data_IF_818807093893
#
_entry.id   IF_818807093893
#
_cell.length_a   1.000
_cell.length_b   1.000
_cell.length_c   1.000
_cell.angle_alpha   90.00
_cell.angle_beta   90.00
_cell.angle_gamma   90.00
#
_symmetry.space_group_name_H-M   'P 1'
#
loop_
_entity.id
_entity.type
_entity.pdbx_description
1 polymer ?
#
# COMPACT_ATOMS: atom_id res chain seq x y z
N UNK A 1 0.73 -4.41 -28.74
CA UNK A 1 0.31 -3.26 -27.58
C UNK A 1 1.78 -2.37 -27.45
N UNK A 2 1.59 -1.28 -27.33
CA UNK A 2 2.86 -0.34 -26.73
C UNK A 2 2.62 0.33 -25.54
N UNK A 3 2.69 0.37 -24.33
CA UNK A 3 2.79 1.27 -23.50
C UNK A 3 4.25 2.28 -22.94
N UNK A 4 4.21 3.32 -23.27
CA UNK A 4 5.18 4.19 -22.36
C UNK A 4 4.57 4.25 -20.81
N UNK A 5 5.68 4.08 -19.91
CA UNK A 5 5.44 4.32 -18.32
C UNK A 5 6.87 5.84 -18.05
N UNK A 6 5.91 6.51 -17.38
CA UNK A 6 6.10 7.37 -17.35
C UNK A 6 6.66 7.62 -15.52
N UNK A 7 7.57 8.17 -15.33
CA UNK A 7 8.56 7.85 -14.10
C UNK A 7 8.14 8.87 -13.11
N UNK A 8 7.66 8.91 -12.08
CA UNK A 8 7.05 9.59 -11.19
C UNK A 8 8.32 10.78 -10.38
N UNK A 9 8.12 12.13 -10.77
CA UNK A 9 8.96 13.46 -10.67
C UNK A 9 9.48 12.87 -8.54
N UNK A 10 10.98 12.89 -9.16
CA UNK A 10 12.08 12.31 -7.91
C UNK A 10 11.66 12.74 -6.64
N UNK A 11 11.55 13.97 -6.42
CA UNK A 11 11.00 15.01 -5.82
C UNK A 11 9.38 14.21 -4.66
N UNK A 12 8.52 13.75 -5.91
CA UNK A 12 7.79 13.38 -4.84
C UNK A 12 7.72 11.77 -4.73
N UNK A 13 8.16 10.85 -5.25
CA UNK A 13 8.70 9.78 -5.33
C UNK A 13 9.46 9.19 -3.88
N UNK A 14 8.61 8.91 -2.71
CA UNK A 14 9.32 8.29 -2.05
C UNK A 14 9.87 7.26 -1.65
N UNK A 15 11.32 7.60 -1.52
CA UNK A 15 11.94 7.04 -1.39
C UNK A 15 13.05 5.57 -2.19
N UNK A 16 12.39 6.37 -3.50
CA UNK A 16 12.84 5.30 -4.68
C UNK A 16 11.93 4.16 -4.91
N UNK A 17 10.92 4.26 -4.23
CA UNK A 17 9.80 2.90 -4.54
C UNK A 17 9.09 2.57 -5.33
N UNK A 18 8.25 3.95 -6.08
CA UNK A 18 7.57 3.97 -7.42
C UNK A 18 8.52 3.90 -8.62
N UNK A 19 9.96 4.11 -8.69
CA UNK A 19 10.92 4.07 -9.69
C UNK A 19 11.34 2.49 -9.93
N UNK A 20 11.54 1.84 -8.91
CA UNK A 20 11.55 0.76 -8.66
C UNK A 20 10.55 -0.06 -9.53
N UNK A 21 9.14 0.32 -9.19
CA UNK A 21 8.22 -0.81 -9.34
C UNK A 21 8.06 -0.69 -11.32
N UNK A 22 8.29 1.06 -11.63
CA UNK A 22 8.26 1.17 -12.82
C UNK A 22 9.19 0.99 -13.56
N UNK A 23 10.45 0.52 -13.22
CA UNK A 23 11.77 -0.44 -14.03
C UNK A 23 11.87 -1.71 -14.35
N UNK A 24 10.98 -2.54 -12.61
CA UNK A 24 10.64 -3.84 -12.71
C UNK A 24 9.42 -4.17 -13.57
N UNK A 25 8.42 -3.53 -13.74
CA UNK A 25 7.64 -3.67 -14.45
C UNK A 25 7.81 -3.93 -16.31
N UNK A 26 8.68 -2.62 -16.49
CA UNK A 26 8.81 -2.28 -18.00
C UNK A 26 9.71 -3.21 -18.40
N UNK A 27 10.40 -3.76 -17.62
CA UNK A 27 11.52 -5.44 -17.49
C UNK A 27 10.53 -6.69 -17.95
N UNK A 28 9.32 -6.24 -16.68
CA UNK A 28 8.00 -7.76 -17.33
C UNK A 28 7.38 -7.77 -18.47
N UNK A 29 7.47 -6.25 -19.13
CA UNK A 29 6.51 -6.05 -20.01
C UNK A 29 6.98 -6.84 -21.29
N UNK A 30 8.71 -6.16 -21.35
CA UNK A 30 9.27 -6.97 -22.26
C UNK A 30 9.94 -8.29 -22.25
N UNK A 31 9.65 -8.64 -20.86
CA UNK A 31 9.87 -10.72 -21.00
C UNK A 31 8.31 -11.31 -21.56
N UNK A 32 7.58 -10.68 -21.84
CA UNK A 32 6.35 -11.02 -22.33
C UNK A 32 5.77 -10.58 -23.97
N UNK A 33 6.86 -9.87 -24.19
CA UNK A 33 6.90 -9.52 -26.20
C UNK A 33 6.04 -8.26 -25.94
N UNK A 34 5.64 -7.29 -24.96
CA UNK A 34 5.10 -5.93 -25.16
C UNK A 34 6.03 -4.88 -24.55
N UNK A 35 5.89 -3.76 -26.23
CA UNK A 35 6.76 -2.98 -26.00
C UNK A 35 6.36 -1.65 -25.11
N UNK A 36 7.70 -1.75 -24.65
CA UNK A 36 7.48 -0.96 -23.70
C UNK A 36 8.58 0.35 -23.34
N UNK A 37 8.63 1.22 -22.93
CA UNK A 37 9.88 2.31 -22.06
C UNK A 37 9.72 2.90 -21.47
N UNK A 38 10.88 4.08 -20.48
CA UNK A 38 10.51 4.47 -19.72
C UNK A 38 10.33 6.29 -19.90
N UNK A 39 9.84 7.33 -19.52
CA UNK A 39 10.31 8.49 -19.92
C UNK A 39 9.82 9.31 -18.52
N UNK A 40 10.95 9.93 -18.55
CA UNK A 40 11.06 10.92 -17.72
C UNK A 40 9.97 12.34 -17.72
N UNK A 41 9.53 12.95 -16.65
CA UNK A 41 9.12 13.95 -16.96
C UNK A 41 9.68 15.24 -17.32
N UNK A 42 9.45 15.47 -18.33
CA UNK A 42 10.33 16.96 -19.16
C UNK A 42 9.41 17.65 -20.12
N UNK A 43 9.83 18.79 -20.09
CA UNK A 43 8.58 19.61 -21.47
C UNK A 43 8.79 18.97 -22.75
N UNK A 44 9.17 17.94 -23.17
CA UNK A 44 9.25 17.19 -24.46
C UNK A 44 8.31 16.25 -23.97
N UNK A 45 7.82 15.62 -22.83
CA UNK A 45 6.99 14.56 -22.41
C UNK A 45 5.94 14.83 -23.99
N UNK A 46 4.77 15.55 -23.60
CA UNK A 46 3.83 15.68 -24.28
C UNK A 46 4.32 15.67 -26.17
N UNK A 47 4.86 16.11 -26.47
CA UNK A 47 5.41 16.36 -27.79
C UNK A 47 5.96 14.92 -28.10
N UNK A 48 6.63 14.21 -27.55
CA UNK A 48 6.70 12.65 -27.52
C UNK A 48 5.72 11.91 -27.49
N UNK A 49 5.15 11.75 -26.57
CA UNK A 49 3.75 11.68 -26.78
C UNK A 49 2.88 11.71 -27.80
N UNK A 50 3.15 12.72 -28.39
CA UNK A 50 2.12 12.64 -29.36
C UNK A 50 2.69 12.48 -30.62
N UNK A 51 4.05 12.65 -30.82
CA UNK A 51 4.80 11.83 -32.24
C UNK A 51 4.48 10.55 -32.37
N UNK A 52 4.81 9.26 -30.89
CA UNK A 52 5.53 8.24 -30.61
C UNK A 52 3.96 7.30 -30.92
N UNK A 53 2.72 7.65 -30.30
CA UNK A 53 1.07 7.42 -30.12
C UNK A 53 1.39 5.77 -29.64
N UNK A 54 1.97 6.07 -28.26
CA UNK A 54 1.65 4.63 -27.50
C UNK A 54 -0.11 4.27 -27.26
N UNK A 55 -0.18 2.83 -27.18
CA UNK A 55 -1.85 2.50 -27.05
C UNK A 55 -2.29 3.27 -25.52
N UNK A 56 -1.39 3.16 -24.65
CA UNK A 56 -1.47 3.93 -23.52
C UNK A 56 -0.19 4.41 -22.77
N UNK A 57 -0.29 5.13 -21.92
CA UNK A 57 0.39 5.55 -21.10
C UNK A 57 0.61 5.16 -19.66
N UNK A 58 1.44 4.51 -18.63
CA UNK A 58 0.99 4.46 -17.26
C UNK A 58 2.06 4.99 -16.64
N UNK A 59 1.57 5.17 -15.48
CA UNK A 59 2.33 5.75 -14.01
C UNK A 59 1.89 4.94 -12.84
N UNK A 60 2.09 5.11 -11.85
CA UNK A 60 2.66 4.39 -10.38
C UNK A 60 1.79 5.94 -10.13
N UNK A 61 0.20 5.26 -9.39
CA UNK A 61 -0.15 6.91 -8.92
C UNK A 61 -1.05 7.74 -9.41
N UNK A 62 -0.65 6.97 -10.77
CA UNK A 62 -1.65 8.09 -11.51
C UNK A 62 -1.02 9.36 -11.91
N UNK A 63 -1.57 10.14 -12.50
CA UNK A 63 -0.92 11.80 -12.93
C UNK A 63 -2.47 12.57 -12.84
N UNK A 64 -2.50 13.17 -11.59
CA UNK A 64 -3.57 13.87 -11.35
C UNK A 64 -3.33 15.46 -12.61
N UNK A 65 -4.66 16.12 -12.60
CA UNK A 65 -4.41 17.13 -13.74
C UNK A 65 -4.07 18.34 -13.37
N UNK A 66 -2.94 19.04 -14.30
CA UNK A 66 -2.57 20.47 -14.06
C UNK A 66 -3.32 21.52 -13.40
N UNK A 67 -2.77 22.40 -13.13
CA UNK A 67 -3.29 23.48 -11.82
C UNK A 67 -4.40 24.18 -13.06
N UNK A 68 -4.76 24.37 -14.07
CA UNK A 68 -5.57 24.99 -15.33
C UNK A 68 -6.49 23.61 -15.71
N UNK A 69 -6.16 22.30 -14.66
CA UNK A 69 -7.39 21.46 -14.80
C UNK A 69 -7.51 20.28 -15.67
N UNK A 70 -6.50 20.41 -16.75
CA UNK A 70 -6.05 19.31 -18.01
C UNK A 70 -5.45 18.31 -17.68
N UNK A 71 -5.91 17.20 -18.22
CA UNK A 71 -5.46 15.72 -18.25
C UNK A 71 -4.40 15.48 -19.01
N UNK A 72 -3.43 14.62 -18.74
CA UNK A 72 -2.50 14.73 -19.58
C UNK A 72 -3.20 13.49 -20.97
N UNK A 73 -3.74 12.44 -20.84
CA UNK A 73 -4.65 11.84 -21.82
C UNK A 73 -5.20 12.30 -22.35
N UNK A 74 -6.61 13.76 -22.26
CA UNK A 74 -6.67 14.31 -22.98
C UNK A 74 -5.79 15.31 -24.07
N UNK A 75 -4.55 15.85 -23.12
CA UNK A 75 -3.69 16.34 -24.26
C UNK A 75 -3.02 15.27 -25.30
N UNK A 76 -2.61 14.51 -24.73
CA UNK A 76 -2.10 13.76 -25.86
C UNK A 76 -3.09 12.55 -27.05
N UNK A 77 -4.29 12.40 -26.68
CA UNK A 77 -5.52 11.75 -26.80
C UNK A 77 -4.71 9.91 -26.73
N UNK A 78 -4.14 9.70 -25.39
CA UNK A 78 -3.99 8.51 -25.11
C UNK A 78 -4.51 8.11 -23.84
N UNK A 79 -4.94 7.31 -23.86
CA UNK A 79 -5.75 6.33 -22.40
C UNK A 79 -4.38 6.16 -20.96
N UNK A 80 -4.53 6.91 -20.03
CA UNK A 80 -3.73 6.28 -19.21
C UNK A 80 -3.76 5.44 -17.86
N UNK A 81 -3.68 4.74 -17.68
CA UNK A 81 -3.24 3.39 -16.73
C UNK A 81 -2.51 4.32 -15.39
N UNK A 82 -3.54 4.39 -14.47
CA UNK A 82 -2.91 4.86 -12.94
C UNK A 82 -2.68 3.99 -11.92
N UNK A 83 -1.80 3.39 -11.87
CA UNK A 83 -1.54 2.05 -10.95
C UNK A 83 -1.43 2.50 -9.64
N UNK A 84 -2.71 2.38 -8.63
CA UNK A 84 -2.61 2.96 -7.41
C UNK A 84 -1.97 2.14 -6.53
N UNK A 85 -0.73 2.58 -5.44
CA UNK A 85 0.01 1.68 -4.74
C UNK A 85 0.26 2.28 -3.46
N UNK A 86 -0.28 3.31 -3.25
CA UNK A 86 -0.57 4.29 -2.22
C UNK A 86 -1.69 4.21 -1.50
N UNK A 87 -2.40 5.13 -0.57
CA UNK A 87 -3.53 5.73 -0.05
C UNK A 87 -4.58 6.27 -1.11
N UNK A 88 -5.81 5.69 -1.80
CA UNK A 88 -6.53 6.39 -2.76
C UNK A 88 -6.55 7.22 -2.39
N UNK A 89 -6.73 7.95 -1.00
CA UNK A 89 -7.67 9.14 -0.66
C UNK A 89 -6.76 10.46 -1.55
N UNK A 90 -6.00 10.29 -2.11
CA UNK A 90 -4.63 11.13 -2.69
C UNK A 90 -5.66 10.96 -4.09
N UNK A 91 -6.04 10.19 -4.94
CA UNK A 91 -6.35 9.91 -6.05
C UNK A 91 -7.73 9.65 -6.95
N UNK A 92 -8.16 10.16 -5.64
CA UNK A 92 -10.19 9.39 -6.06
C UNK A 92 -10.39 10.77 -7.32
N UNK A 93 -9.54 11.96 -7.94
CA UNK A 93 -9.79 12.50 -8.67
C UNK A 93 -9.50 12.18 -10.01
N UNK A 94 -9.13 10.99 -10.09
CA UNK A 94 -8.59 9.98 -11.31
C UNK A 94 -9.67 9.37 -11.72
N UNK A 95 -10.77 9.17 -10.86
CA UNK A 95 -12.15 8.26 -10.96
C UNK A 95 -12.76 8.79 -11.86
N UNK A 96 -12.57 10.65 -11.93
CA UNK A 96 -13.33 11.33 -13.05
C UNK A 96 -13.14 11.48 -14.37
N UNK A 97 -12.25 10.84 -14.61
CA UNK A 97 -11.55 11.07 -16.22
C UNK A 97 -11.66 9.75 -16.70
N UNK A 98 -12.36 9.69 -17.71
CA UNK A 98 -13.39 8.46 -18.52
C UNK A 98 -11.42 8.15 -19.11
N UNK A 99 -10.73 8.37 -19.88
CA UNK A 99 -9.41 8.10 -20.26
C UNK A 99 -8.91 7.44 -19.70
N UNK A 100 -8.90 7.81 -17.82
CA UNK A 100 -7.91 6.90 -16.71
C UNK A 100 -8.62 5.01 -16.77
N UNK A 101 -7.47 4.37 -17.12
CA UNK A 101 -7.76 3.14 -16.45
C UNK A 101 -7.29 2.94 -14.68
N UNK A 102 -7.81 2.71 -13.86
CA UNK A 102 -7.27 2.43 -12.54
C UNK A 102 -6.75 0.90 -12.33
N UNK A 103 -5.71 0.78 -11.90
CA UNK A 103 -5.12 -0.47 -11.43
C UNK A 103 -4.86 -0.25 -9.82
N UNK A 104 -5.61 -0.92 -8.98
CA UNK A 104 -5.27 -0.76 -7.31
C UNK A 104 -4.53 -2.20 -6.91
N UNK A 105 -3.84 -1.70 -6.05
CA UNK A 105 -3.75 -3.16 -5.06
C UNK A 105 -4.23 -3.83 -3.73
N UNK A 106 -5.79 -3.16 -3.90
CA UNK A 106 -6.58 -3.95 -2.90
C UNK A 106 -8.29 -3.46 -3.49
N UNK A 107 -8.85 -4.71 -3.25
CA UNK A 107 -10.07 -4.52 -3.71
C UNK A 107 -11.29 -3.53 -3.16
N UNK A 108 -10.44 -3.43 -1.84
CA UNK A 108 -11.27 -1.92 -0.95
C UNK A 108 -10.91 -0.94 -1.85
N UNK A 109 -10.17 -0.44 -2.23
CA UNK A 109 -9.55 0.81 -2.97
C UNK A 109 -10.21 0.41 -4.58
N UNK A 110 -10.45 -0.55 -4.96
CA UNK A 110 -11.17 -0.58 -6.22
C UNK A 110 -12.59 -0.37 -6.19
N UNK A 111 -13.36 -0.72 -5.34
CA UNK A 111 -14.47 -0.41 -5.24
C UNK A 111 -14.89 1.01 -4.65
N UNK A 112 -13.87 1.67 -4.01
CA UNK A 112 -13.43 3.16 -3.80
C UNK A 112 -13.78 3.80 -4.93
N UNK A 113 -12.91 3.60 -6.04
CA UNK A 113 -12.70 4.29 -7.16
C UNK A 113 -13.76 4.20 -7.84
N UNK A 114 -14.40 2.79 -8.05
CA UNK A 114 -15.78 2.42 -8.54
C UNK A 114 -17.00 3.69 -8.25
N UNK A 115 -16.86 3.57 -6.86
CA UNK A 115 -18.34 4.46 -6.43
C UNK A 115 -17.90 6.12 -6.19
N UNK A 116 -16.77 6.80 -6.81
CA UNK A 116 -16.26 7.67 -7.40
C UNK A 116 -16.24 8.04 -8.38
N UNK A 117 -17.26 7.00 -9.73
CA UNK A 117 -17.09 7.14 -11.02
C UNK A 117 -16.52 6.61 -11.95
N UNK A 118 -15.73 5.85 -11.56
CA UNK A 118 -14.11 4.84 -12.28
C UNK A 118 -15.19 3.68 -13.46
N UNK A 119 -15.16 4.16 -14.50
CA UNK A 119 -15.61 2.55 -15.34
C UNK A 119 -14.62 1.75 -15.30
N UNK A 120 -13.36 1.96 -15.80
CA UNK A 120 -12.53 0.78 -15.33
C UNK A 120 -11.67 0.67 -14.57
N UNK A 121 -11.82 -0.14 -13.72
CA UNK A 121 -10.83 -0.74 -12.54
C UNK A 121 -10.94 -2.12 -12.58
N UNK A 122 -9.32 -2.06 -12.04
CA UNK A 122 -8.37 -3.88 -12.01
C UNK A 122 -7.85 -3.74 -11.07
N UNK A 123 -8.28 -4.65 -10.27
CA UNK A 123 -7.07 -5.30 -8.83
C UNK A 123 -6.70 -5.61 -9.07
N UNK A 124 -4.86 -5.56 -8.90
CA UNK A 124 -3.47 -6.45 -8.99
C UNK A 124 -2.82 -6.04 -8.38
N UNK A 125 -2.65 -7.02 -7.30
CA UNK A 125 -1.62 -7.02 -6.02
C UNK A 125 -0.17 -6.17 -6.15
N UNK A 126 0.67 -6.00 -5.23
CA UNK A 126 2.04 -5.83 -5.47
C UNK A 126 2.35 -6.71 -5.97
N UNK A 127 3.71 -7.08 -6.31
CA UNK A 127 4.65 -7.97 -6.65
C UNK A 127 6.13 -7.70 -6.51
N UNK A 128 6.87 -8.91 -6.55
CA UNK A 128 8.21 -8.87 -6.86
C UNK A 128 9.20 -9.05 -7.97
N UNK A 129 9.80 -9.17 -8.19
CA UNK A 129 11.26 -9.05 -8.89
C UNK A 129 11.49 -11.02 -8.82
N UNK A 130 11.40 -11.55 -10.48
CA UNK A 130 11.20 -12.98 -10.60
C UNK A 130 12.61 -13.37 -9.57
N UNK A 131 13.65 -12.51 -10.17
CA UNK A 131 15.13 -12.37 -9.10
C UNK A 131 15.05 -12.59 -7.67
N UNK A 132 14.36 -12.73 -7.51
CA UNK A 132 14.46 -12.93 -5.47
C UNK A 132 14.39 -14.32 -5.22
N UNK A 133 16.00 -14.42 -4.75
CA UNK A 133 16.14 -15.80 -4.79
C UNK A 133 15.93 -16.23 -3.26
N UNK A 134 15.22 -17.54 -2.99
CA UNK A 134 15.30 -18.15 -1.19
C UNK A 134 16.87 -18.28 -0.73
N UNK A 135 17.05 -16.77 -0.17
CA UNK A 135 18.09 -16.87 0.89
C UNK A 135 18.19 -17.65 2.55
N UNK A 136 18.50 -18.10 2.96
CA UNK A 136 18.38 -18.83 4.50
C UNK A 136 19.68 -18.21 4.96
N UNK A 137 20.01 -17.07 5.15
CA UNK A 137 21.13 -16.91 5.69
C UNK A 137 21.30 -17.11 7.46
N UNK A 138 22.47 -18.35 7.80
CA UNK A 138 22.65 -19.30 9.18
C UNK A 138 22.52 -17.83 9.95
N UNK A 139 22.89 -16.93 9.66
CA UNK A 139 23.37 -15.52 11.00
C UNK A 139 22.80 -14.09 10.59
N UNK A 140 21.30 -14.06 10.55
CA UNK A 140 20.87 -12.69 10.02
C UNK A 140 21.60 -11.43 10.79
N UNK A 141 21.72 -10.63 10.11
CA UNK A 141 22.29 -9.00 10.43
C UNK A 141 20.87 -8.35 11.82
N UNK A 142 19.75 -8.40 11.37
CA UNK A 142 19.07 -7.94 12.06
C UNK A 142 17.88 -9.37 12.64
N UNK A 143 17.47 -8.88 13.51
CA UNK A 143 16.29 -9.62 14.36
C UNK A 143 14.82 -9.18 13.64
N UNK A 144 13.91 -9.10 14.62
CA UNK A 144 12.93 -8.48 13.71
C UNK A 144 13.05 -7.12 13.22
N UNK A 145 12.47 -6.91 12.07
CA UNK A 145 12.37 -5.17 11.11
C UNK A 145 10.92 -5.09 11.10
N UNK A 146 10.65 -3.65 11.12
CA UNK A 146 9.55 -3.23 10.64
C UNK A 146 9.86 -1.72 10.52
N UNK A 147 9.39 -1.72 9.13
CA UNK A 147 8.99 -0.28 8.75
C UNK A 147 8.20 0.19 8.20
N UNK A 148 7.85 1.76 8.62
CA UNK A 148 6.82 2.48 8.67
C UNK A 148 6.82 4.02 9.46
N UNK A 149 6.08 4.81 8.71
CA UNK A 149 5.89 6.07 9.26
C UNK A 149 5.42 6.06 10.36
N UNK A 150 5.59 6.98 11.40
CA UNK A 150 5.04 7.05 12.73
C UNK A 150 4.01 7.91 12.40
N UNK A 151 2.59 7.70 12.99
CA UNK A 151 1.47 8.40 13.03
C UNK A 151 1.46 8.76 14.18
N UNK A 152 1.24 10.18 15.09
CA UNK A 152 1.01 10.77 16.19
C UNK A 152 -0.60 10.34 16.71
N UNK A 153 -0.94 9.34 17.43
CA UNK A 153 -2.16 9.30 17.38
C UNK A 153 -3.07 10.55 17.96
N UNK A 154 -2.43 10.88 19.33
CA UNK A 154 -2.59 12.02 19.91
C UNK A 154 -2.81 13.54 19.01
N UNK A 155 -1.73 13.39 18.44
CA UNK A 155 -2.02 14.84 17.32
C UNK A 155 -3.12 14.56 16.24
N UNK A 156 -3.44 14.06 16.04
CA UNK A 156 -4.62 13.30 14.95
C UNK A 156 -5.73 13.73 15.75
N UNK A 157 -5.96 13.07 16.70
CA UNK A 157 -6.98 13.56 17.62
C UNK A 157 -7.13 14.77 18.03
N UNK A 158 -5.95 15.49 18.38
CA UNK A 158 -5.94 17.19 18.97
C UNK A 158 -6.65 17.97 17.15
N UNK A 159 -5.87 17.08 16.11
CA UNK A 159 -6.62 17.93 14.91
C UNK A 159 -7.94 17.86 14.38
N UNK A 160 -8.30 17.07 14.82
CA UNK A 160 -9.73 16.17 15.11
C UNK A 160 -10.52 17.75 15.95
N UNK A 161 -10.28 17.48 17.02
CA UNK A 161 -11.00 18.29 17.83
C UNK A 161 -11.18 19.89 17.34
N UNK A 162 -10.11 20.44 16.81
CA UNK A 162 -9.69 21.59 16.62
C UNK A 162 -10.66 21.94 14.85
N UNK A 163 -10.20 20.85 14.06
CA UNK A 163 -10.99 21.22 12.72
C UNK A 163 -12.18 20.69 12.55
N UNK A 164 -13.23 20.04 13.56
CA UNK A 164 -14.36 19.16 13.11
C UNK A 164 -15.29 19.24 14.62
N UNK A 165 -17.08 19.22 14.12
CA UNK A 165 -17.88 19.20 15.22
C UNK A 165 -17.46 18.05 16.22
N UNK A 166 -17.95 18.20 17.26
CA UNK A 166 -18.05 16.60 18.03
C UNK A 166 -19.07 15.70 17.60
N UNK A 167 -20.04 15.97 17.12
CA UNK A 167 -20.76 14.61 16.00
C UNK A 167 -20.10 14.08 14.55
N UNK A 168 -18.66 14.69 14.02
CA UNK A 168 -17.93 14.34 13.26
C UNK A 168 -16.60 13.51 13.82
N UNK A 169 -16.18 14.05 15.04
CA UNK A 169 -15.49 13.60 15.86
C UNK A 169 -15.89 12.00 16.49
N UNK A 170 -17.45 11.80 16.60
CA UNK A 170 -17.70 10.62 17.06
C UNK A 170 -17.79 9.68 16.45
N UNK A 171 -18.08 10.21 14.75
CA UNK A 171 -18.32 9.45 13.71
C UNK A 171 -16.45 8.51 13.16
N UNK A 172 -15.95 9.66 13.50
CA UNK A 172 -14.44 9.13 12.99
C UNK A 172 -13.77 8.09 13.77
N UNK A 173 -14.22 8.63 15.50
CA UNK A 173 -13.64 7.47 16.17
C UNK A 173 -14.52 6.33 16.16
N UNK A 174 -15.49 6.08 15.85
CA UNK A 174 -16.13 5.05 15.69
C UNK A 174 -15.70 4.34 14.40
N UNK A 175 -15.86 5.13 13.44
CA UNK A 175 -14.99 4.59 11.86
C UNK A 175 -14.19 3.64 12.17
N UNK A 176 -12.53 4.36 13.17
CA UNK A 176 -11.79 4.33 13.54
C UNK A 176 -11.70 2.85 14.56
N UNK A 177 -12.76 2.61 15.42
CA UNK A 177 -12.19 1.43 16.29
C UNK A 177 -13.07 0.44 14.95
N UNK A 178 -14.27 0.85 14.50
CA UNK A 178 -14.96 -0.84 13.80
C UNK A 178 -13.77 -1.01 12.28
N UNK A 179 -13.23 -0.25 12.20
CA UNK A 179 -11.93 -1.00 10.92
C UNK A 179 -11.03 -1.40 11.36
N UNK A 180 -10.45 -0.94 12.69
CA UNK A 180 -9.75 -1.76 13.53
C UNK A 180 -10.14 -3.39 13.84
N UNK A 181 -11.18 -3.53 14.74
CA UNK A 181 -11.36 -4.33 15.39
C UNK A 181 -12.16 -5.43 14.52
N UNK A 182 -12.84 -4.94 12.89
CA UNK A 182 -13.55 -5.84 11.88
C UNK A 182 -12.65 -6.24 10.88
N UNK A 183 -11.42 -7.18 10.81
CA UNK A 183 -10.49 -7.27 9.15
C UNK A 183 -11.55 -7.16 7.98
N UNK A 184 -12.52 -7.57 8.47
CA UNK A 184 -13.43 -7.47 6.75
C UNK A 184 -14.60 -6.12 6.30
N UNK A 185 -13.79 -5.25 7.55
CA UNK A 185 -14.08 -3.62 6.92
C UNK A 185 -13.45 -2.67 6.25
N UNK A 186 -13.76 -2.57 4.77
CA UNK A 186 -12.45 -1.42 4.52
C UNK A 186 -13.11 0.03 5.32
N UNK A 187 -11.96 0.48 5.45
CA UNK A 187 -11.78 1.70 6.86
C UNK A 187 -13.37 3.11 5.72
N UNK A 188 -13.52 2.94 4.49
CA UNK A 188 -14.56 3.97 4.37
C UNK A 188 -15.69 3.19 4.36
N UNK A 189 -15.86 2.12 4.34
CA UNK A 189 -17.27 1.68 4.88
C UNK A 189 -17.32 1.40 6.35
N UNK A 190 -16.65 1.55 7.41
CA UNK A 190 -16.73 1.84 8.12
C UNK A 190 -16.94 3.23 8.76
N UNK A 191 -16.47 4.18 7.94
CA UNK A 191 -16.51 5.66 7.75
C UNK A 191 -18.18 5.76 7.20
N UNK A 192 -18.92 5.14 6.34
CA UNK A 192 -19.94 5.34 5.95
C UNK A 192 -20.99 4.72 7.21
N UNK A 193 -20.97 3.63 7.27
CA UNK A 193 -21.56 3.14 8.30
C UNK A 193 -21.88 3.75 9.62
N UNK A 194 -20.70 4.56 9.97
CA UNK A 194 -20.28 5.02 11.74
C UNK A 194 -21.09 6.72 11.07
N UNK A 195 -20.91 7.67 9.62
CA UNK A 195 -21.86 8.35 9.83
C UNK A 195 -23.20 8.61 9.77
N UNK A 196 -23.99 7.07 9.01
CA UNK A 196 -25.34 6.57 8.68
C UNK A 196 -26.10 6.49 10.34
N UNK A 197 -25.22 5.86 11.16
CA UNK A 197 -25.37 5.62 12.54
C UNK A 197 -25.65 6.76 13.92
N UNK A 198 -24.73 7.59 13.48
CA UNK A 198 -24.62 8.79 14.01
C UNK A 198 -25.48 9.81 13.56
N UNK A 199 -26.46 10.07 12.41
CA UNK A 199 -27.18 10.40 11.87
C UNK A 199 -26.74 11.99 11.18
N UNK A 200 -25.50 12.13 10.62
CA UNK A 200 -25.11 12.95 9.45
C UNK A 200 -25.40 12.84 8.26
N UNK A 201 -25.92 14.18 7.99
CA UNK A 201 -27.16 14.09 7.01
C UNK A 201 -26.54 14.28 5.44
N UNK A 202 -26.52 13.84 4.62
CA UNK A 202 -25.83 14.48 3.36
C UNK A 202 -25.52 15.75 2.70
N UNK A 203 -26.18 16.53 3.15
CA UNK A 203 -25.40 18.32 3.45
C UNK A 203 -24.59 18.05 4.09
N UNK A 204 -24.31 17.64 5.12
CA UNK A 204 -23.21 17.56 6.45
C UNK A 204 -22.17 16.86 5.95
N UNK A 205 -22.35 15.94 5.20
CA UNK A 205 -21.01 15.31 4.54
C UNK A 205 -20.51 16.20 3.43
N UNK A 206 -21.09 16.55 2.53
CA UNK A 206 -21.51 17.51 1.46
C UNK A 206 -20.46 18.83 1.50
N UNK A 207 -20.53 19.28 2.91
CA UNK A 207 -19.54 20.21 3.91
C UNK A 207 -17.96 19.68 3.82
N UNK A 208 -17.89 18.46 3.48
CA UNK A 208 -16.33 17.50 4.49
C UNK A 208 -15.60 17.49 3.15
N UNK A 209 -14.84 18.17 3.08
CA UNK A 209 -13.46 17.47 2.11
C UNK A 209 -13.29 16.15 2.54
N UNK A 210 -14.16 15.11 1.99
CA UNK A 210 -14.13 13.62 2.24
C UNK A 210 -12.70 12.84 1.95
N UNK A 211 -11.81 13.13 0.73
CA UNK A 211 -10.57 12.92 0.86
C UNK A 211 -9.47 12.98 1.89
N UNK A 212 -9.83 14.10 2.59
CA UNK A 212 -9.32 15.01 3.61
C UNK A 212 -9.23 14.21 5.04
N UNK A 213 -10.65 13.68 5.26
CA UNK A 213 -11.16 13.17 6.77
C UNK A 213 -10.76 11.60 6.20
N UNK A 214 -11.06 10.97 5.11
CA UNK A 214 -10.79 9.26 5.11
C UNK A 214 -9.34 9.59 5.09
N UNK A 215 -8.11 10.59 4.48
CA UNK A 215 -7.02 10.62 4.74
C UNK A 215 -6.23 10.39 6.41
N UNK A 216 -7.62 11.42 7.03
CA UNK A 216 -6.93 11.45 8.67
C UNK A 216 -7.48 10.20 9.30
N UNK A 217 -8.39 10.00 8.93
CA UNK A 217 -9.14 8.82 9.50
C UNK A 217 -8.19 7.45 9.36
N UNK A 218 -7.76 7.26 7.88
CA UNK A 218 -6.72 5.93 7.47
C UNK A 218 -5.46 6.44 8.72
N UNK A 219 -5.10 7.02 8.68
CA UNK A 219 -3.67 7.68 9.64
C UNK A 219 -3.51 7.13 10.88
N UNK A 220 -4.79 7.58 11.62
CA UNK A 220 -5.57 7.39 12.60
C UNK A 220 -5.36 5.86 13.01
N UNK A 221 -5.82 4.96 12.39
CA UNK A 221 -5.93 3.47 11.42
C UNK A 221 -4.57 2.97 11.96
N UNK A 222 -3.77 3.62 11.23
CA UNK A 222 -2.82 2.91 10.76
C UNK A 222 -1.68 3.20 12.07
N UNK A 223 -1.81 4.44 12.17
CA UNK A 223 -1.14 4.63 13.86
C UNK A 223 -1.32 3.95 15.23
N UNK A 224 -2.81 3.42 15.02
CA UNK A 224 -3.04 3.08 16.15
C UNK A 224 -2.76 1.33 16.14
N UNK A 225 -2.67 0.74 14.88
CA UNK A 225 -2.32 -0.76 15.13
C UNK A 225 -1.16 -0.96 15.22
N UNK A 226 0.28 -0.15 14.27
CA UNK A 226 1.47 -0.09 14.03
C UNK A 226 1.86 0.01 16.14
N UNK A 227 1.52 0.91 16.83
CA UNK A 227 1.53 0.99 17.66
C UNK A 227 0.77 -0.17 18.46
N UNK A 228 0.04 -0.63 18.64
CA UNK A 228 -0.87 -2.06 19.05
C UNK A 228 0.48 -3.18 18.58
N UNK A 229 0.73 -3.24 17.71
CA UNK A 229 1.52 -4.32 17.17
C UNK A 229 3.04 -4.36 18.01
N UNK A 230 3.37 -3.21 17.70
CA UNK A 230 4.99 -2.71 18.21
C UNK A 230 5.24 -2.68 20.05
N UNK A 231 3.84 -2.09 20.94
CA UNK A 231 4.38 -2.21 22.31
C UNK A 231 3.56 -3.56 23.25
N UNK A 232 3.02 -4.64 22.14
CA UNK A 232 2.79 -6.42 22.73
C UNK A 232 3.65 -7.22 21.91
N UNK A 233 4.73 -6.71 21.83
CA UNK A 233 5.54 -7.63 21.47
C UNK A 233 7.00 -7.79 22.54
N UNK A 234 6.38 -8.05 23.49
CA UNK A 234 7.45 -7.70 25.31
C UNK A 234 9.30 -9.09 25.22
N UNK A 235 9.68 -8.62 25.21
CA UNK A 235 11.20 -9.28 25.08
C UNK A 235 11.84 -9.28 23.79
N UNK A 236 11.20 -9.18 22.88
CA UNK A 236 11.56 -9.08 21.22
C UNK A 236 12.02 -7.77 20.94
N UNK A 237 13.62 -7.72 20.35
CA UNK A 237 14.14 -6.76 20.09
C UNK A 237 13.71 -6.75 18.36
N UNK A 238 13.07 -5.25 18.11
CA UNK A 238 12.75 -4.99 17.40
C UNK A 238 13.60 -3.92 16.13
N UNK A 239 14.02 -3.83 14.91
CA UNK A 239 14.55 -2.75 14.49
C UNK A 239 13.39 -1.87 13.70
N UNK A 240 12.98 -0.38 13.93
CA UNK A 240 12.05 0.30 13.59
C UNK A 240 12.86 1.02 12.46
N UNK A 241 12.20 1.09 11.67
CA UNK A 241 12.80 2.42 9.76
C UNK A 241 11.99 2.54 9.86
N UNK A 242 11.88 3.94 9.94
CA UNK A 242 10.79 5.10 9.47
C UNK A 242 11.01 6.38 9.94
N UNK A 243 10.56 7.79 9.97
CA UNK A 243 10.05 9.00 10.47
C UNK A 243 8.84 9.15 10.47
N UNK A 244 8.71 10.60 11.93
CA UNK A 244 7.00 10.85 12.18
C UNK A 244 6.85 12.21 10.97
N UNK A 245 5.50 11.93 10.48
CA UNK A 245 4.99 13.10 9.91
C UNK A 245 4.82 14.20 11.46
N UNK A 246 4.70 14.06 12.50
CA UNK A 246 4.54 14.78 13.21
C UNK A 246 5.49 15.31 14.14
N UNK A 247 5.52 16.00 15.54
CA UNK A 247 6.75 16.28 16.56
C UNK A 247 6.89 15.25 17.30
N UNK A 248 6.04 13.92 17.87
CA UNK A 248 6.13 13.00 18.20
C UNK A 248 6.66 12.33 17.82
N UNK A 249 8.08 11.37 17.81
CA UNK A 249 8.14 9.94 16.81
C UNK A 249 8.32 8.70 17.68
N UNK A 250 8.72 7.61 16.67
CA UNK A 250 9.15 6.39 17.50
C UNK A 250 9.38 6.39 18.67
N UNK A 251 10.93 7.19 18.92
CA UNK A 251 11.33 7.23 19.97
C UNK A 251 10.97 7.41 21.06
N UNK A 252 9.82 8.34 21.05
CA UNK A 252 8.75 8.94 22.31
C UNK A 252 7.67 8.05 22.12
N UNK A 253 6.74 7.80 21.25
CA UNK A 253 5.70 6.47 21.62
C UNK A 253 6.34 5.64 22.11
N UNK A 254 7.29 5.06 21.85
CA UNK A 254 7.80 3.57 22.07
C UNK A 254 8.84 3.78 22.97
N UNK A 255 9.26 4.52 23.78
CA UNK A 255 9.46 4.79 24.88
C UNK A 255 9.51 3.65 26.06
N UNK A 256 10.91 3.09 26.53
CA UNK A 256 10.48 1.67 27.60
C UNK A 256 10.53 0.30 26.96
N UNK A 257 9.83 0.23 25.19
CA UNK A 257 9.74 -0.86 24.61
C UNK A 257 10.79 -1.41 24.31
N UNK A 258 11.57 -2.76 23.72
CA UNK A 258 12.65 -3.25 23.67
C UNK A 258 13.45 -3.26 21.85
N UNK A 259 12.45 -1.82 21.51
CA UNK A 259 12.90 -1.07 19.99
C UNK A 259 13.55 -0.54 20.13
N UNK A 260 14.65 -0.86 18.80
CA UNK A 260 15.79 -0.18 18.40
C UNK A 260 15.16 1.26 17.10
N UNK A 261 15.45 2.48 17.24
CA UNK A 261 14.82 3.13 16.43
C UNK A 261 16.31 3.60 15.32
N UNK A 262 15.59 3.61 14.13
CA UNK A 262 16.53 3.73 12.94
C UNK A 262 15.78 4.94 12.14
N UNK A 263 16.75 6.20 11.23
CA UNK A 263 15.62 6.74 10.27
C UNK A 263 15.12 6.04 9.52
N UNK A 264 14.56 6.85 8.35
CA UNK A 264 14.08 6.26 7.51
C UNK A 264 15.27 5.94 6.30
N UNK A 265 14.67 4.96 5.34
CA UNK A 265 15.97 3.76 4.36
C UNK A 265 15.30 4.23 2.94
N UNK A 266 15.79 4.16 1.78
CA UNK A 266 15.92 3.85 0.47
C UNK A 266 15.76 2.48 0.42
N UNK A 267 14.14 2.50 -0.57
CA UNK A 267 13.78 1.06 -0.84
C UNK A 267 14.52 -0.06 -1.15
N UNK A 268 15.97 0.04 -2.13
CA UNK A 268 16.70 -0.87 -2.67
C UNK A 268 17.07 -1.04 -0.89
N UNK A 269 17.65 -0.30 0.26
CA UNK A 269 18.19 -0.83 1.00
C UNK A 269 16.94 -1.83 2.08
N UNK A 270 16.18 -1.46 1.98
CA UNK A 270 14.96 -1.85 2.39
C UNK A 270 15.09 -3.44 1.80
N UNK A 271 15.07 -3.66 0.95
CA UNK A 271 14.88 -5.08 0.25
C UNK A 271 16.06 -5.87 0.64
N UNK A 272 17.43 -5.09 0.79
CA UNK A 272 18.55 -5.86 1.79
C UNK A 272 18.55 -5.86 3.02
N UNK A 273 17.97 -4.89 3.68
CA UNK A 273 17.92 -5.50 5.25
C UNK A 273 16.53 -6.30 5.40
N UNK A 274 15.90 -6.81 4.56
CA UNK A 274 14.71 -7.85 4.76
C UNK A 274 15.28 -8.84 4.32
N UNK A 275 16.12 -9.06 3.38
CA UNK A 275 17.07 -10.61 3.14
C UNK A 275 17.78 -11.11 4.43
N UNK A 276 18.34 -9.97 4.83
CA UNK A 276 19.52 -9.90 6.27
C UNK A 276 18.75 -9.61 7.77
N UNK A 277 17.09 -10.13 7.47
CA UNK A 277 16.57 -9.84 8.94
C UNK A 277 15.86 -11.63 8.93
N UNK A 278 15.91 -11.83 10.69
CA UNK A 278 14.87 -12.67 10.83
C UNK A 278 13.67 -12.90 10.23
N UNK A 279 13.08 -11.66 10.19
CA UNK A 279 11.61 -11.47 10.45
C UNK A 279 11.27 -10.17 9.79
N UNK A 280 9.95 -9.70 9.33
CA UNK A 280 9.28 -8.59 9.24
C UNK A 280 8.26 -8.38 9.92
N UNK A 281 8.22 -7.57 10.76
CA UNK A 281 6.79 -6.84 11.68
C UNK A 281 5.91 -6.32 10.39
N UNK A 282 4.78 -6.23 9.82
CA UNK A 282 4.13 -5.48 9.39
C UNK A 282 2.20 -5.36 9.75
N UNK A 283 1.89 -3.62 9.98
CA UNK A 283 1.04 -3.23 10.07
C UNK A 283 0.81 -2.44 8.31
N UNK A 284 -0.66 -3.39 8.28
CA UNK A 284 -1.82 -2.58 6.79
C UNK A 284 -2.89 -2.60 7.20
N UNK A 285 -3.48 -1.93 8.32
CA UNK A 285 -4.77 -2.56 8.59
C UNK A 285 -5.45 -1.68 7.26
N UNK A 286 -5.44 -0.83 6.52
CA UNK A 286 -6.05 -0.10 5.19
C UNK A 286 -5.94 -1.36 4.03
N UNK A 287 -4.79 -2.17 3.92
CA UNK A 287 -4.84 -3.11 3.30
C UNK A 287 -5.39 -4.09 3.49
N UNK A 288 -6.42 -4.90 3.27
CA UNK A 288 -7.44 -6.02 4.00
C UNK A 288 -7.55 -6.98 2.55
N UNK A 289 -7.62 -6.29 1.59
CA UNK A 289 -8.37 -6.99 0.48
C UNK A 289 -7.12 -7.11 -0.61
N UNK A 290 -5.97 -6.78 -0.19
CA UNK A 290 -4.46 -7.23 -0.89
C UNK A 290 -3.48 -7.17 0.01
N UNK A 291 -2.26 -7.27 -0.84
CA UNK A 291 -0.96 -7.28 0.60
C UNK A 291 -0.13 -6.12 -0.02
N UNK A 292 0.87 -5.86 1.23
CA UNK A 292 1.96 -4.33 0.98
C UNK A 292 2.79 -5.05 0.29
N UNK A 293 4.12 -5.09 -0.60
CA UNK A 293 4.85 -5.56 -1.25
C UNK A 293 5.82 -6.33 -0.80
N UNK A 294 6.64 -5.85 0.91
CA UNK A 294 7.20 -6.24 1.68
C UNK A 294 7.01 -7.44 2.11
N UNK A 295 5.78 -7.63 2.01
CA UNK A 295 5.43 -8.85 2.74
C UNK A 295 6.00 -10.01 1.55
N UNK A 296 5.31 -9.90 0.49
CA UNK A 296 6.40 -10.52 -0.91
C UNK A 296 7.37 -10.29 -0.71
N UNK A 297 8.05 -9.35 -0.79
CA UNK A 297 9.83 -9.85 -0.48
C UNK A 297 10.56 -10.39 0.88
N UNK A 298 9.93 -10.49 1.61
CA UNK A 298 10.08 -11.31 2.67
C UNK A 298 10.21 -12.53 2.45
N UNK A 299 8.71 -13.19 2.30
CA UNK A 299 7.96 -14.42 1.36
C UNK A 299 8.84 -14.90 0.88
N UNK A 300 9.31 -14.55 -0.37
CA UNK A 300 9.99 -14.55 -1.51
C UNK A 300 11.45 -14.89 -0.86
N UNK A 301 12.28 -14.62 0.08
CA UNK A 301 13.17 -14.87 0.65
C UNK A 301 13.29 -15.50 1.77
N UNK A 302 12.43 -15.87 1.96
CA UNK A 302 12.11 -17.34 2.97
C UNK A 302 12.70 -16.40 4.37
N UNK A 303 12.00 -15.32 4.21
CA UNK A 303 11.92 -14.08 5.40
C UNK A 303 11.01 -14.41 6.73
N UNK A 304 10.62 -14.47 7.52
CA UNK A 304 9.92 -14.70 8.73
C UNK A 304 8.77 -13.38 8.63
N UNK A 305 7.36 -13.66 7.97
CA UNK A 305 6.44 -12.29 8.52
C UNK A 305 5.37 -12.56 9.74
N UNK A 306 5.11 -11.47 10.19
CA UNK A 306 3.85 -11.68 11.45
C UNK A 306 3.39 -10.17 10.68
N UNK A 307 1.96 -10.01 10.41
CA UNK A 307 0.95 -8.53 9.94
C UNK A 307 0.26 -8.96 10.50
N UNK A 308 -0.95 -7.73 9.64
CA UNK A 308 -2.22 -7.31 10.59
C UNK A 308 -2.89 -8.25 9.75
N UNK A 309 -3.94 -8.83 10.47
CA UNK A 309 -5.03 -9.59 9.61
C UNK A 309 -5.16 -9.39 8.02
N UNK A 310 -5.41 -10.19 7.13
CA UNK A 310 -5.55 -9.69 5.88
C UNK A 310 -6.48 -10.60 5.12
N UNK A 311 -7.64 -10.71 4.80
CA UNK A 311 -8.51 -11.65 3.96
C UNK A 311 -7.58 -11.88 2.70
N UNK A 312 -7.07 -11.38 2.22
CA UNK A 312 -6.15 -11.83 1.00
C UNK A 312 -5.11 -12.57 1.02
N UNK A 313 -4.06 -12.12 2.22
CA UNK A 313 -3.39 -13.08 2.86
C UNK A 313 -3.55 -14.64 3.20
N UNK A 314 -4.80 -14.33 3.89
CA UNK A 314 -5.17 -15.74 4.83
C UNK A 314 -5.55 -16.55 3.66
N UNK A 315 -6.54 -16.21 2.91
CA UNK A 315 -6.81 -16.90 0.97
C UNK A 315 -5.71 -17.20 0.71
N UNK A 316 -4.52 -16.75 0.24
CA UNK A 316 -3.70 -16.59 -0.59
C UNK A 316 -2.44 -18.16 0.35
N UNK A 317 -2.05 -17.65 1.60
CA UNK A 317 -1.12 -18.46 1.92
C UNK A 317 -1.77 -19.15 3.23
N UNK A 318 -2.45 -19.10 4.22
CA UNK A 318 -3.11 -19.59 5.32
C UNK A 318 -2.45 -18.77 6.05
N UNK A 319 -2.00 -19.52 7.43
CA UNK A 319 -1.43 -19.69 8.06
C UNK A 319 -1.41 -19.20 9.86
N UNK A 320 -0.91 -18.68 10.72
CA UNK A 320 -1.18 -18.27 11.96
C UNK A 320 -0.19 -17.10 12.38
N UNK A 321 -0.09 -16.40 11.37
CA UNK A 321 1.08 -15.48 11.58
C UNK A 321 0.66 -13.94 11.47
N UNK A 322 -0.64 -14.13 11.62
CA UNK A 322 -1.53 -12.40 11.37
C UNK A 322 -1.99 -11.98 13.04
N UNK A 323 -1.89 -11.35 13.29
CA UNK A 323 -2.37 -10.78 14.96
C UNK A 323 -3.69 -9.90 14.46
N UNK A 324 -4.03 -10.39 15.79
CA UNK A 324 -5.83 -9.10 15.94
C UNK A 324 -5.54 -8.08 16.67
N UNK A 325 -5.73 -7.02 16.25
CA UNK A 325 -6.41 -5.94 17.04
C UNK A 325 -7.05 -5.98 18.21
N UNK A 326 -6.63 -5.65 19.21
CA UNK A 326 -7.71 -5.79 20.29
C UNK A 326 -6.70 -6.78 21.07
N UNK A 327 -6.70 -8.08 20.68
CA UNK A 327 -6.03 -9.11 21.20
C UNK A 327 -4.86 -8.77 22.02
N UNK A 328 -4.49 -8.16 22.81
CA UNK A 328 -3.11 -8.23 23.34
C UNK A 328 -2.06 -8.92 22.91
N UNK A 329 -2.97 -10.75 22.92
CA UNK A 329 -1.49 -11.73 23.19
C UNK A 329 -1.50 -11.81 22.01
N UNK A 330 -2.48 -11.52 20.78
CA UNK A 330 -1.94 -11.67 19.34
C UNK A 330 -0.74 -11.46 18.92
N UNK A 331 -0.22 -10.31 18.99
CA UNK A 331 1.35 -10.29 18.31
C UNK A 331 2.48 -10.91 18.39
N UNK A 332 2.29 -11.54 20.08
CA UNK A 332 2.90 -13.00 20.38
C UNK A 332 2.99 -14.15 20.22
N UNK A 333 1.86 -14.82 19.78
CA UNK A 333 1.16 -16.01 19.04
C UNK A 333 1.32 -16.09 18.11
N UNK A 334 1.61 -14.77 17.08
CA UNK A 334 1.42 -14.95 15.35
C UNK A 334 3.08 -14.83 15.46
N UNK A 335 4.03 -14.32 16.49
CA UNK A 335 5.44 -14.23 16.22
C UNK A 335 6.03 -15.68 16.64
N UNK A 336 5.29 -16.36 17.76
CA UNK A 336 5.93 -17.69 18.16
C UNK A 336 5.22 -18.80 17.04
N UNK A 337 4.23 -18.78 16.25
CA UNK A 337 3.77 -19.58 15.32
C UNK A 337 4.76 -19.01 13.75
N UNK A 338 5.08 -18.12 13.99
CA UNK A 338 6.18 -17.85 12.43
C UNK A 338 7.75 -18.05 13.11
N UNK A 339 8.13 -18.12 13.90
CA UNK A 339 9.15 -18.89 14.71
C UNK A 339 9.54 -20.23 14.48
N UNK A 340 8.28 -20.64 14.99
CA UNK A 340 8.28 -22.31 14.70
C UNK A 340 7.45 -22.78 13.31
N UNK A 341 7.32 -21.94 12.35
CA UNK A 341 7.34 -21.90 11.05
C UNK A 341 8.51 -23.09 10.53
N UNK A 342 8.66 -24.51 9.97
CA UNK A 342 9.84 -25.20 9.59
C UNK A 342 9.89 -24.88 8.27
N UNK A 343 11.22 -25.17 7.81
CA UNK A 343 11.96 -24.82 6.26
C UNK A 343 11.09 -25.17 5.02
N UNK A 344 10.48 -26.20 4.85
CA UNK A 344 9.57 -26.67 4.23
C UNK A 344 8.05 -25.67 4.13
N UNK A 345 7.64 -25.46 4.84
CA UNK A 345 6.46 -24.41 5.01
C UNK A 345 6.91 -22.76 4.10
N UNK A 346 8.15 -22.44 5.06
CA UNK A 346 8.58 -21.43 4.42
C UNK A 346 9.01 -20.80 2.57
N UNK A 347 9.77 -22.44 2.18
CA UNK A 347 9.93 -22.42 0.66
C UNK A 347 8.95 -23.00 0.20
N UNK A 348 7.55 -23.14 0.72
CA UNK A 348 6.36 -23.08 -0.11
C UNK A 348 5.87 -22.27 -0.30
N UNK A 349 6.10 -21.06 0.80
CA UNK A 349 5.50 -19.89 0.68
C UNK A 349 5.95 -18.97 -0.81
N UNK A 350 7.72 -19.37 -0.10
CA UNK A 350 8.42 -18.48 -1.69
C UNK A 350 8.37 -18.86 -2.60
N UNK A 351 7.56 -20.49 -3.11
CA UNK A 351 7.75 -20.60 -4.55
C UNK A 351 6.29 -20.67 -5.18
N UNK A 352 5.14 -19.95 -3.89
CA UNK A 352 3.38 -19.37 -4.49
C UNK A 352 3.90 -18.09 -4.53
N UNK A 353 4.87 -17.16 -3.91
CA UNK A 353 4.88 -15.59 -4.25
C UNK A 353 5.67 -15.57 -5.32
N UNK A 354 6.40 -16.59 -6.05
CA UNK A 354 7.61 -16.35 -7.13
C UNK A 354 6.71 -17.31 -8.24
N UNK A 355 5.42 -17.92 -8.27
CA UNK A 355 4.73 -18.27 -9.26
C UNK A 355 3.71 -17.28 -9.39
N UNK A 356 2.95 -16.83 -8.62
CA UNK A 356 1.58 -16.46 -8.96
C UNK A 356 2.19 -14.46 -8.87
N UNK A 357 3.42 -14.00 -7.83
CA UNK A 357 2.99 -12.51 -6.93
C UNK A 357 4.15 -11.75 -7.95
N UNK A 358 4.60 -12.25 -8.94
CA UNK A 358 6.02 -11.45 -9.76
C UNK A 358 5.45 -10.35 -10.65
N UNK A 359 6.01 -9.37 -10.86
CA UNK A 359 5.84 -8.45 -12.09
C UNK A 359 6.05 -9.09 -13.30
N UNK A 360 6.25 -9.97 -13.82
CA UNK A 360 5.57 -10.63 -15.13
C UNK A 360 4.37 -10.99 -14.58
N UNK A 361 3.75 -11.47 -13.62
CA UNK A 361 2.48 -11.85 -13.57
C UNK A 361 1.54 -11.06 -13.58
N UNK A 362 1.90 -9.96 -13.05
CA UNK A 362 0.81 -8.42 -13.26
C UNK A 362 1.30 -8.12 -14.73
N UNK A 363 1.86 -8.09 -15.13
CA UNK A 363 2.15 -7.58 -16.97
C UNK A 363 1.44 -8.36 -17.58
N UNK A 364 0.84 -9.78 -17.12
CA UNK A 364 0.55 -10.57 -18.00
C UNK A 364 -1.06 -10.90 -17.62
N UNK A 365 -1.24 -10.17 -16.37
CA UNK A 365 -2.96 -9.83 -15.97
C UNK A 365 -3.25 -8.72 -16.89
N UNK A 366 -2.26 -7.44 -16.20
CA UNK A 366 -2.84 -6.42 -16.85
C UNK A 366 -3.26 -6.04 -18.14
N UNK A 367 -2.04 -6.89 -19.36
CA UNK A 367 -2.45 -6.71 -20.89
C UNK A 367 -4.00 -7.72 -20.77
N UNK A 368 -4.30 -8.81 -20.71
CA UNK A 368 -5.09 -9.37 -20.20
C UNK A 368 -6.90 -8.56 -20.11
N UNK A 369 -6.90 -7.63 -19.15
CA UNK A 369 -7.67 -7.37 -18.89
C UNK A 369 -7.77 -5.85 -20.09
N UNK A 370 -6.55 -5.05 -20.51
CA UNK A 370 -6.71 -3.96 -21.58
C UNK A 370 -7.13 -4.47 -22.77
N UNK A 371 -7.11 -6.15 -23.09
CA UNK A 371 -7.46 -6.60 -24.71
C UNK A 371 -8.89 -6.97 -24.37
N UNK A 372 -9.46 -7.20 -22.96
CA UNK A 372 -11.02 -7.58 -23.18
C UNK A 372 -11.91 -6.10 -23.39
N UNK A 373 -10.96 -4.67 -22.64
CA UNK A 373 -11.70 -3.54 -22.47
C UNK A 373 -11.25 -2.82 -23.90
N UNK A 374 -11.08 -3.15 -24.97
CA UNK A 374 -11.15 -2.65 -26.33
C UNK A 374 -12.08 -3.09 -26.87
N UNK A 375 -12.94 -4.41 -26.72
CA UNK A 375 -13.86 -5.14 -27.40
C UNK A 375 -15.43 -4.45 -26.89
#
# INVERSE_FOLDING_TARGET
>A
MKIDLILPPTKRAGYGVLESFTRDLNSAFGQIGVESRILEPSSRLISTLIRDQPDYTLSFNGILPDPEGRWLCEMVDIPHIAYIVDSPNHFLELAKQSMNVIVTIDQGFAGLFERYGAERVCFLPHAVSREVTFTHEAHPEFGWVFFGTCFDVEAIEMQWQRDYSQRVQEVLHAAASLALEDPQIFYFDAFMRSAESHGLTPAELGNLSIPVLLQSLENKIRGEDRLFLLRNLEGIPVDVFGRSIHKRGWGELLRGSSVCVHDATDYSQVKSIIRRSKGVLNSTPSIRYGAHERIFEAMAAGVGVVTSESVFLRNEFGGENFYIYGDVSSPQRAFKAEEELGGDKKESRCRAVIKHHTWIKRAEQLVAFLRVDKK
#
